data_IF_833866687732
#
_entry.id   IF_833866687732
#
_cell.length_a   1.000
_cell.length_b   1.000
_cell.length_c   1.000
_cell.angle_alpha   90.00
_cell.angle_beta   90.00
_cell.angle_gamma   90.00
#
_symmetry.space_group_name_H-M   'P 1'
#
loop_
_entity.id
_entity.type
_entity.pdbx_description
1 polymer ?
#
# COMPACT_ATOMS: atom_id res chain seq x y z
N UNK A 1 -25.15 7.57 14.90
CA UNK A 1 -24.36 6.86 15.35
C UNK A 1 -23.98 5.59 14.54
N UNK A 2 -24.63 4.32 13.86
CA UNK A 2 -24.50 3.60 13.37
C UNK A 2 -23.45 3.92 12.04
N UNK A 3 -24.30 5.00 11.16
CA UNK A 3 -22.93 4.95 10.53
C UNK A 3 -21.29 5.82 10.63
N UNK A 4 -21.40 6.17 11.61
CA UNK A 4 -20.13 6.00 12.50
C UNK A 4 -19.23 5.28 12.33
N UNK A 5 -19.79 4.21 13.25
CA UNK A 5 -19.21 3.32 13.32
C UNK A 5 -19.31 1.95 12.40
N UNK A 6 -19.91 2.32 11.32
CA UNK A 6 -19.45 1.54 10.08
C UNK A 6 -18.03 2.31 9.43
N UNK A 7 -18.49 3.66 9.45
CA UNK A 7 -17.09 4.15 8.75
C UNK A 7 -15.88 4.41 9.57
N UNK A 8 -15.91 3.70 10.64
CA UNK A 8 -14.83 3.58 11.30
C UNK A 8 -14.30 2.51 11.07
N UNK A 9 -14.97 1.60 11.54
CA UNK A 9 -14.67 -0.01 10.77
C UNK A 9 -13.39 -0.51 9.57
N UNK A 10 -14.27 0.47 8.56
CA UNK A 10 -14.04 0.79 7.15
C UNK A 10 -13.13 1.38 7.01
N UNK A 11 -12.72 2.33 7.96
CA UNK A 11 -11.35 3.40 7.85
C UNK A 11 -10.30 2.28 8.34
N UNK A 12 -10.60 1.23 9.70
CA UNK A 12 -9.63 0.34 10.16
C UNK A 12 -9.39 -0.68 8.94
N UNK A 13 -9.95 -0.97 7.99
CA UNK A 13 -10.01 -1.97 7.18
C UNK A 13 -9.17 -1.34 6.02
N UNK A 14 -9.15 -0.54 5.57
CA UNK A 14 -8.27 0.20 4.67
C UNK A 14 -7.14 0.50 4.72
N UNK A 15 -6.79 1.05 5.85
CA UNK A 15 -5.38 1.19 7.05
C UNK A 15 -5.08 -0.41 7.31
N UNK A 16 -5.56 -1.28 7.20
CA UNK A 16 -5.04 -2.80 7.42
C UNK A 16 -4.59 -3.39 6.23
N UNK A 17 -5.35 -3.04 5.03
CA UNK A 17 -5.12 -3.26 3.67
C UNK A 17 -3.82 -2.51 3.27
N UNK A 18 -3.89 -1.15 3.21
CA UNK A 18 -2.62 -0.05 3.07
C UNK A 18 -1.34 -0.98 3.64
N UNK A 19 -1.49 -1.66 4.75
CA UNK A 19 -0.32 -1.88 5.18
C UNK A 19 -0.25 -3.26 4.43
N UNK A 20 -1.07 -3.95 4.28
CA UNK A 20 -0.66 -5.57 3.58
C UNK A 20 0.19 -5.49 2.44
N UNK A 21 -0.67 -4.17 1.63
CA UNK A 21 0.58 -3.77 0.71
C UNK A 21 1.93 -3.41 0.57
N UNK A 22 1.98 -2.85 1.67
CA UNK A 22 3.26 -2.32 1.38
C UNK A 22 3.69 -3.49 1.90
N UNK A 23 3.68 -4.00 2.91
CA UNK A 23 4.10 -4.93 3.52
C UNK A 23 4.93 -6.14 2.38
N UNK A 24 3.93 -6.29 1.84
CA UNK A 24 4.12 -7.37 0.40
C UNK A 24 4.84 -6.80 -0.77
N UNK A 25 4.58 -5.36 -1.03
CA UNK A 25 5.73 -5.13 -1.79
C UNK A 25 7.34 -5.26 -1.27
N UNK A 26 7.47 -4.89 0.12
CA UNK A 26 9.06 -5.00 0.66
C UNK A 26 9.34 -6.73 0.70
N UNK A 27 8.33 -7.42 1.08
CA UNK A 27 8.87 -9.20 0.75
C UNK A 27 9.21 -9.23 -0.93
N UNK A 28 8.45 -8.51 -1.93
CA UNK A 28 8.60 -8.73 -2.96
C UNK A 28 10.11 -8.14 -3.59
N UNK A 29 10.32 -6.88 -2.80
CA UNK A 29 11.83 -6.51 -2.88
C UNK A 29 13.02 -7.33 -2.46
N UNK A 30 12.63 -8.04 -1.05
CA UNK A 30 13.57 -8.98 -0.59
C UNK A 30 13.90 -10.17 -1.37
N UNK A 31 12.60 -10.49 -2.11
CA UNK A 31 12.74 -12.12 -3.45
C UNK A 31 13.48 -11.54 -4.15
N UNK A 32 13.11 -10.24 -4.93
CA UNK A 32 13.75 -10.06 -5.91
C UNK A 32 15.72 -9.74 -5.83
N UNK A 33 15.86 -9.36 -4.48
CA UNK A 33 17.76 -9.02 -4.31
C UNK A 33 18.25 -10.79 -3.86
N UNK A 34 17.06 -11.28 -3.60
CA UNK A 34 17.24 -12.71 -3.34
C UNK A 34 18.08 -13.93 -4.74
N UNK A 35 16.78 -13.34 -5.47
CA UNK A 35 17.18 -14.38 -6.53
C UNK A 35 18.56 -14.18 -7.46
N UNK A 36 19.13 -13.31 -7.76
CA UNK A 36 20.51 -13.67 -8.43
C UNK A 36 21.55 -13.94 -7.33
N UNK A 37 21.56 -13.09 -5.99
CA UNK A 37 22.54 -13.85 -5.30
C UNK A 37 22.49 -15.22 -4.93
N UNK A 38 21.22 -15.93 -4.76
CA UNK A 38 21.13 -16.90 -5.18
C UNK A 38 21.85 -17.91 -6.02
N UNK A 39 21.46 -16.97 -7.58
CA UNK A 39 22.39 -17.64 -8.37
C UNK A 39 23.72 -17.57 -8.61
N UNK A 40 24.00 -16.43 -7.84
CA UNK A 40 25.85 -16.57 -7.57
C UNK A 40 26.37 -17.32 -6.40
N UNK A 41 25.45 -17.47 -5.61
CA UNK A 41 25.71 -18.60 -4.52
C UNK A 41 26.18 -19.93 -5.21
N UNK A 42 25.36 -20.52 -6.00
CA UNK A 42 25.18 -21.52 -6.33
C UNK A 42 26.09 -21.94 -7.92
N UNK A 43 26.72 -20.99 -8.04
CA UNK A 43 27.88 -20.56 -8.94
C UNK A 43 27.28 -21.29 -10.74
N UNK A 44 25.60 -20.77 -10.54
CA UNK A 44 25.13 -20.92 -12.31
C UNK A 44 25.50 -20.14 -13.01
N UNK A 45 24.54 -20.32 -13.88
CA UNK A 45 25.09 -19.84 -14.95
C UNK A 45 23.80 -18.03 -15.10
N UNK A 46 24.40 -17.43 -15.89
CA UNK A 46 23.93 -15.90 -15.96
C UNK A 46 22.40 -15.95 -16.64
N UNK A 47 22.25 -17.17 -17.22
CA UNK A 47 21.09 -17.09 -17.04
C UNK A 47 19.83 -17.75 -16.45
N UNK A 48 20.47 -18.50 -16.23
CA UNK A 48 19.63 -20.06 -14.82
C UNK A 48 18.93 -18.50 -14.25
N UNK A 49 17.72 -18.96 -14.20
CA UNK A 49 16.27 -18.03 -13.50
C UNK A 49 15.81 -17.15 -13.90
N UNK A 50 16.38 -16.56 -15.33
CA UNK A 50 15.71 -15.40 -15.85
C UNK A 50 14.31 -15.33 -15.67
N UNK A 51 13.92 -16.45 -16.32
CA UNK A 51 12.39 -16.43 -16.37
C UNK A 51 11.58 -16.14 -15.06
N UNK A 52 12.14 -16.73 -14.56
CA UNK A 52 11.37 -16.17 -12.60
C UNK A 52 11.64 -15.14 -12.17
N UNK A 53 12.82 -14.30 -12.55
CA UNK A 53 13.23 -12.81 -12.06
C UNK A 53 11.98 -12.01 -13.34
N UNK A 54 11.91 -12.27 -14.29
CA UNK A 54 10.75 -11.64 -14.92
C UNK A 54 9.50 -12.06 -14.23
N UNK A 55 8.91 -13.13 -14.34
CA UNK A 55 7.87 -12.90 -13.88
C UNK A 55 7.53 -12.16 -12.29
N UNK A 56 8.59 -12.39 -11.60
CA UNK A 56 8.66 -11.55 -9.89
C UNK A 56 8.69 -10.18 -9.94
N UNK A 57 9.45 -9.94 -11.01
CA UNK A 57 9.03 -8.13 -11.40
C UNK A 57 7.97 -7.68 -12.21
N UNK A 58 7.15 -8.85 -12.70
CA UNK A 58 5.95 -8.39 -13.34
C UNK A 58 4.88 -8.34 -12.17
N UNK A 59 5.25 -9.21 -10.94
CA UNK A 59 4.15 -9.29 -10.02
C UNK A 59 4.48 -7.90 -9.11
N UNK A 60 6.07 -7.55 -9.10
CA UNK A 60 5.94 -6.15 -8.30
C UNK A 60 5.46 -5.20 -8.68
N UNK A 61 5.17 -5.09 -10.24
CA UNK A 61 5.10 -3.55 -11.09
C UNK A 61 2.99 -3.91 -10.81
N UNK A 62 2.80 -5.04 -10.50
CA UNK A 62 1.11 -5.73 -9.91
C UNK A 62 0.83 -4.71 -8.93
N UNK A 63 1.67 -4.96 -7.90
CA UNK A 63 1.39 -4.77 -6.16
C UNK A 63 1.64 -3.23 -6.47
N UNK A 64 2.44 -2.51 -7.32
CA UNK A 64 2.93 -1.21 -7.41
C UNK A 64 1.68 -0.40 -8.00
N UNK A 65 1.07 -0.80 -8.82
CA UNK A 65 -0.33 -0.88 -9.42
C UNK A 65 -1.14 -0.66 -8.52
N UNK A 66 -1.29 -1.99 -7.64
CA UNK A 66 -2.41 -2.28 -6.88
C UNK A 66 -2.45 -1.16 -5.55
N UNK A 67 -1.57 -0.44 -5.44
CA UNK A 67 -0.53 0.48 -4.32
C UNK A 67 -1.59 1.45 -5.01
N UNK A 68 -1.46 2.05 -6.10
CA UNK A 68 -1.69 3.56 -6.85
C UNK A 68 -3.18 3.55 -6.26
N UNK A 69 -4.05 2.49 -7.00
CA UNK A 69 -4.90 2.05 -6.97
C UNK A 69 -5.70 2.32 -5.42
N UNK A 70 -4.74 1.78 -4.40
CA UNK A 70 -5.60 1.92 -2.97
C UNK A 70 -5.40 3.43 -2.41
N UNK A 71 -4.59 4.10 -2.77
CA UNK A 71 -4.06 5.46 -2.47
C UNK A 71 -5.55 6.36 -3.11
N UNK A 72 -5.68 5.81 -4.24
CA UNK A 72 -7.09 6.40 -5.04
C UNK A 72 -8.83 6.32 -4.41
N UNK A 73 -8.22 5.07 -3.84
CA UNK A 73 -9.65 4.50 -3.13
C UNK A 73 -9.58 5.07 -1.83
N UNK A 74 -8.25 5.59 -1.45
CA UNK A 74 -8.52 6.35 0.12
C UNK A 74 -8.75 7.82 -0.16
N UNK A 75 -8.52 8.45 -1.24
CA UNK A 75 -9.30 9.38 -1.57
C UNK A 75 -10.83 9.71 -1.84
N UNK A 76 -11.28 8.49 -2.10
CA UNK A 76 -12.70 8.76 -2.58
C UNK A 76 -13.20 8.26 -1.56
N UNK A 77 -13.09 7.18 -0.97
CA UNK A 77 -13.46 7.04 0.88
C UNK A 77 -13.61 8.01 1.48
N UNK A 78 -12.88 8.95 1.27
CA UNK A 78 -12.68 10.39 2.11
C UNK A 78 -13.66 11.37 1.42
N UNK A 79 -13.76 11.46 0.73
CA UNK A 79 -15.14 12.40 -0.30
C UNK A 79 -16.36 11.68 0.21
N UNK A 80 -16.84 10.15 0.34
CA UNK A 80 -17.79 9.96 0.70
C UNK A 80 -17.86 9.94 1.69
N UNK A 81 -17.00 9.98 2.81
CA UNK A 81 -17.34 10.54 4.41
C UNK A 81 -17.89 11.88 4.29
N UNK A 82 -17.29 12.81 3.39
CA UNK A 82 -17.88 14.08 3.58
C UNK A 82 -19.03 14.13 2.81
N UNK A 83 -19.33 13.41 2.09
CA UNK A 83 -20.78 13.59 1.53
C UNK A 83 -21.85 13.03 2.50
N UNK A 84 -21.56 12.25 3.27
CA UNK A 84 -22.84 11.54 4.07
C UNK A 84 -22.17 12.41 5.07
N UNK A 85 -21.67 13.34 5.76
CA UNK A 85 -21.11 14.14 7.34
C UNK A 85 -20.75 13.66 7.66
N UNK A 86 -19.38 13.05 7.57
CA UNK A 86 -18.75 11.93 8.34
C UNK A 86 -17.23 12.96 8.95
N UNK A 87 -17.37 13.86 8.48
CA UNK A 87 -15.56 14.38 8.67
C UNK A 87 -14.83 13.70 9.56
N UNK A 88 -15.08 13.86 10.72
CA UNK A 88 -14.79 13.75 11.98
C UNK A 88 -13.66 12.26 11.88
N UNK A 89 -14.22 11.32 11.20
CA UNK A 89 -14.46 10.08 10.93
C UNK A 89 -12.32 10.23 10.20
N UNK A 90 -11.22 9.41 10.68
CA UNK A 90 -10.58 9.76 10.06
C UNK A 90 -10.13 8.40 9.47
N UNK A 91 -9.41 8.48 8.13
CA UNK A 91 -8.79 7.69 7.43
C UNK A 91 -7.54 7.39 7.36
N UNK A 92 -6.57 8.04 7.97
CA UNK A 92 -5.50 8.43 8.26
C UNK A 92 -5.50 6.54 9.36
N UNK A 93 -4.24 6.05 9.12
CA UNK A 93 -3.77 5.04 10.07
C UNK A 93 -3.94 4.98 11.69
N UNK A 94 -4.07 3.88 12.16
CA UNK A 94 -4.07 3.94 13.34
C UNK A 94 -3.50 4.23 14.06
N UNK A 95 -3.51 5.50 14.47
CA UNK A 95 -2.04 6.53 14.99
C UNK A 95 -2.39 7.87 15.09
N UNK A 96 -2.95 8.10 14.32
CA UNK A 96 -3.03 9.60 14.38
C UNK A 96 -3.66 9.92 15.13
N UNK A 97 -3.52 10.32 15.47
CA UNK A 97 -4.32 10.73 16.20
C UNK A 97 -4.14 12.43 16.02
N UNK A 98 -3.58 13.39 15.88
CA UNK A 98 -3.98 14.41 15.67
C UNK A 98 -4.90 14.53 14.82
N UNK A 99 -5.21 14.73 14.47
CA UNK A 99 -6.09 15.18 14.33
C UNK A 99 -6.00 16.31 13.14
N UNK A 100 -5.64 16.35 13.25
CA UNK A 100 -5.90 18.06 12.54
C UNK A 100 -5.08 17.92 11.35
N UNK A 101 -4.48 17.71 11.50
CA UNK A 101 -4.00 17.84 10.36
C UNK A 101 -3.89 17.35 9.45
N UNK A 102 -3.49 17.29 8.83
CA UNK A 102 -3.14 16.85 8.35
C UNK A 102 -3.42 16.17 7.45
N UNK A 103 -3.39 16.14 6.61
CA UNK A 103 -3.43 15.49 5.67
C UNK A 103 -3.02 14.85 4.51
N UNK A 104 -2.17 14.24 4.43
CA UNK A 104 -1.12 13.99 4.45
C UNK A 104 -1.21 13.09 3.70
N UNK A 105 -1.49 13.16 2.50
CA UNK A 105 -1.05 12.26 1.99
C UNK A 105 -1.07 11.56 1.44
N UNK A 106 -0.66 11.06 1.22
CA UNK A 106 -0.35 10.82 1.06
C UNK A 106 0.07 10.40 0.94
N UNK A 107 0.14 10.84 1.22
CA UNK A 107 1.27 10.34 0.68
C UNK A 107 1.55 10.57 0.85
N UNK A 108 1.89 10.46 0.72
CA UNK A 108 2.50 10.52 0.91
C UNK A 108 2.48 10.83 0.76
N UNK A 109 1.90 11.37 0.70
CA UNK A 109 3.02 11.12 0.92
C UNK A 109 3.24 11.99 0.12
N UNK A 110 2.71 11.50 -0.09
CA UNK A 110 3.44 12.13 0.27
C UNK A 110 3.24 12.32 -0.87
N UNK A 111 3.33 12.44 -0.60
CA UNK A 111 3.48 12.89 -0.64
C UNK A 111 3.42 13.54 -1.29
N UNK A 112 3.38 14.04 -1.95
CA UNK A 112 3.57 13.98 -2.69
C UNK A 112 3.89 13.76 -3.48
N UNK A 113 4.13 13.39 -3.54
CA UNK A 113 4.73 13.41 -3.82
C UNK A 113 4.80 12.98 -4.48
N UNK A 114 4.39 12.80 -4.47
CA UNK A 114 5.06 12.41 -4.47
C UNK A 114 5.18 12.32 -4.62
#
# INVERSE_FOLDING_TARGET
MKRRIIAEQLAGRLFTTEEAVDTTLALMGDLIAAMPRARLEAGLAAGVGQQAVDHVLEAASGMAHARRSLIAAHGALAEAKDQVGLRRVTLVGGGDKSGDDIPRTGQLHAVKSA
#
